data_IF_916793507988
#
_entry.id   IF_916793507988
#
_cell.length_a   1.000
_cell.length_b   1.000
_cell.length_c   1.000
_cell.angle_alpha   90.00
_cell.angle_beta   90.00
_cell.angle_gamma   90.00
#
_symmetry.space_group_name_H-M   'P 1'
#
loop_
_entity.id
_entity.type
_entity.pdbx_description
1 polymer ?
#
# COMPACT_ATOMS: atom_id res chain seq x y z
N UNK A 1 -18.55 3.19 1.60
CA UNK A 1 -19.00 1.54 0.88
C UNK A 1 -18.47 1.48 -0.49
N UNK A 2 -18.88 2.66 -1.30
CA UNK A 2 -17.82 2.51 -2.55
C UNK A 2 -16.88 2.49 -3.21
N UNK A 3 -16.21 3.09 -2.25
CA UNK A 3 -14.71 3.01 -1.83
C UNK A 3 -13.94 1.68 -1.99
N UNK A 4 -14.68 0.53 -0.90
CA UNK A 4 -13.95 -0.81 -0.70
C UNK A 4 -14.49 -1.51 -1.85
N UNK A 5 -15.82 -1.44 -2.25
CA UNK A 5 -15.79 -1.96 -3.47
C UNK A 5 -15.16 -1.83 -4.53
N UNK A 6 -14.81 -0.64 -4.83
CA UNK A 6 -13.62 0.41 -6.03
C UNK A 6 -12.30 -0.93 -5.54
N UNK A 7 -11.83 -0.67 -4.75
CA UNK A 7 -10.64 -1.73 -4.33
C UNK A 7 -10.59 -2.99 -4.44
N UNK A 8 -11.66 -3.37 -4.16
CA UNK A 8 -12.02 -5.23 -4.11
C UNK A 8 -12.11 -5.58 -5.47
N UNK A 9 -12.77 -4.12 -6.54
CA UNK A 9 -12.89 -4.29 -8.10
C UNK A 9 -11.03 -4.36 -8.50
N UNK A 10 -10.04 -3.04 -8.36
CA UNK A 10 -9.06 -3.21 -8.46
C UNK A 10 -7.98 -4.63 -8.30
N UNK A 11 -8.27 -4.92 -7.19
CA UNK A 11 -7.69 -6.26 -6.76
C UNK A 11 -7.96 -7.31 -7.83
N UNK A 12 -9.71 -7.42 -7.69
CA UNK A 12 -9.64 -8.92 -8.78
C UNK A 12 -9.38 -8.66 -10.17
N UNK A 13 -9.55 -7.52 -10.69
CA UNK A 13 -8.82 -7.31 -11.77
C UNK A 13 -7.65 -7.14 -12.07
N UNK A 14 -6.81 -7.03 -11.30
CA UNK A 14 -4.86 -7.15 -10.97
C UNK A 14 -4.91 -8.34 -10.68
N UNK A 15 -5.47 -9.72 -10.02
CA UNK A 15 -5.45 -10.30 -9.81
C UNK A 15 -5.85 -11.69 -11.38
N UNK A 16 -7.00 -11.64 -12.14
CA UNK A 16 -6.95 -11.47 -13.16
C UNK A 16 -6.34 -11.25 -14.46
N UNK A 17 -5.14 -10.00 -14.63
CA UNK A 17 -4.44 -9.97 -15.13
C UNK A 17 -2.64 -10.26 -15.16
N UNK A 18 -2.20 -10.74 -13.52
CA UNK A 18 -1.38 -10.69 -13.11
C UNK A 18 -1.10 -12.71 -13.39
N UNK A 19 -2.57 -12.94 -12.98
CA UNK A 19 -2.63 -14.50 -13.43
C UNK A 19 -2.35 -14.92 -14.59
N UNK A 20 -2.08 -14.56 -15.90
CA UNK A 20 -1.68 -14.33 -17.04
C UNK A 20 -0.34 -14.78 -17.19
N UNK A 21 0.46 -14.53 -16.44
CA UNK A 21 1.73 -14.28 -17.10
C UNK A 21 2.89 -14.68 -15.54
N UNK A 22 2.08 -14.63 -14.29
CA UNK A 22 2.90 -14.78 -13.10
C UNK A 22 2.35 -15.84 -12.73
N UNK A 23 3.34 -16.97 -11.84
CA UNK A 23 3.20 -17.76 -11.14
C UNK A 23 3.54 -17.59 -9.61
N UNK A 24 2.51 -17.95 -8.66
CA UNK A 24 2.50 -17.87 -7.57
C UNK A 24 2.91 -19.03 -6.14
N UNK A 25 3.60 -18.48 -5.48
CA UNK A 25 3.81 -19.44 -4.07
C UNK A 25 2.70 -19.54 -3.14
N UNK A 26 2.07 -18.97 -2.88
CA UNK A 26 1.10 -18.87 -1.66
C UNK A 26 -0.12 -18.18 -2.15
N UNK A 27 -1.20 -18.18 -1.43
CA UNK A 27 -2.29 -17.41 -1.61
C UNK A 27 -2.44 -16.36 -1.33
N UNK A 28 -1.52 -15.86 -0.73
CA UNK A 28 -1.12 -14.54 0.32
C UNK A 28 -0.30 -13.74 -1.29
N UNK A 29 0.46 -14.35 -1.74
CA UNK A 29 1.09 -13.80 -2.76
C UNK A 29 0.69 -13.44 -3.82
N UNK A 30 -0.52 -14.25 -3.99
CA UNK A 30 -1.61 -13.99 -5.66
C UNK A 30 -2.18 -12.74 -4.75
N UNK A 31 -2.96 -12.35 -4.12
CA UNK A 31 -3.13 -11.63 -3.37
C UNK A 31 -2.57 -10.34 -3.72
N UNK A 32 -1.51 -10.59 -3.05
CA UNK A 32 -0.62 -8.80 -2.80
C UNK A 32 -0.21 -8.65 -4.19
N UNK A 33 -0.35 -9.48 -4.87
CA UNK A 33 0.46 -9.26 -6.60
C UNK A 33 -0.72 -8.67 -7.41
N UNK A 34 -2.11 -9.39 -6.81
CA UNK A 34 -3.43 -8.76 -7.39
C UNK A 34 -4.06 -7.40 -7.06
N UNK A 35 -3.66 -7.08 -5.43
CA UNK A 35 -3.37 -5.47 -5.20
C UNK A 35 -2.69 -4.50 -5.84
N UNK A 36 -1.75 -4.52 -5.84
CA UNK A 36 -0.15 -4.62 -6.55
C UNK A 36 -1.14 -3.84 -7.63
N UNK A 37 -0.97 -4.75 -8.58
CA UNK A 37 -1.33 -4.64 -10.54
C UNK A 37 -2.34 -3.76 -10.59
N UNK A 38 -3.57 -4.22 -9.50
CA UNK A 38 -4.86 -3.57 -10.05
C UNK A 38 -5.03 -2.32 -9.10
N UNK A 39 -4.25 -1.78 -8.46
CA UNK A 39 -4.15 -0.21 -7.42
C UNK A 39 -3.16 0.25 -8.70
N UNK A 40 -2.13 -0.12 -9.59
CA UNK A 40 -1.37 0.65 -10.20
C UNK A 40 -2.31 0.89 -11.69
N UNK A 41 -2.73 0.08 -12.28
CA UNK A 41 -3.59 -0.26 -13.51
C UNK A 41 -4.57 0.81 -13.79
N UNK A 42 -5.73 0.70 -12.17
CA UNK A 42 -6.91 1.08 -11.49
C UNK A 42 -6.32 2.86 -11.54
N UNK A 43 -5.33 3.12 -10.99
CA UNK A 43 -5.26 4.19 -10.47
C UNK A 43 -4.69 5.17 -11.48
N UNK A 44 -4.20 4.73 -12.34
CA UNK A 44 -3.50 5.27 -14.01
C UNK A 44 -5.08 6.04 -14.62
N UNK A 45 -5.78 4.36 -15.31
CA UNK A 45 -6.73 4.30 -15.57
C UNK A 45 -7.94 5.48 -15.14
N UNK A 46 -8.37 5.98 -13.74
CA UNK A 46 -9.03 6.22 -13.28
C UNK A 46 -8.37 7.80 -13.63
N UNK A 47 -6.71 8.50 -13.12
CA UNK A 47 -6.50 8.94 -13.43
C UNK A 47 -6.40 9.64 -14.67
N UNK A 48 -6.17 8.93 -16.18
CA UNK A 48 -5.87 8.83 -17.46
C UNK A 48 -7.38 9.94 -17.95
N UNK A 49 -8.71 8.51 -17.71
CA UNK A 49 -9.66 9.23 -18.13
C UNK A 49 -10.43 10.41 -17.80
N UNK A 50 -9.79 11.06 -16.16
CA UNK A 50 -10.06 11.83 -15.11
C UNK A 50 -9.39 13.26 -16.22
N UNK A 51 -8.23 13.36 -16.68
CA UNK A 51 -7.44 14.15 -17.32
C UNK A 51 -7.89 14.26 -19.14
N UNK A 52 -8.20 13.13 -19.45
CA UNK A 52 -8.82 13.33 -20.55
C UNK A 52 -9.78 14.14 -20.82
N UNK A 53 -11.19 14.18 -19.89
CA UNK A 53 -12.09 14.74 -19.80
C UNK A 53 -12.32 16.11 -18.95
N UNK A 54 -11.16 16.06 -18.38
CA UNK A 54 -11.13 17.53 -16.92
C UNK A 54 -12.13 18.88 -18.07
N UNK A 55 -11.81 19.14 -18.66
CA UNK A 55 -12.59 20.60 -19.67
C UNK A 55 -13.99 20.08 -20.86
N UNK A 56 -14.24 18.66 -20.50
CA UNK A 56 -15.48 18.38 -21.03
C UNK A 56 -16.79 18.30 -19.72
N UNK A 57 -16.31 17.69 -18.58
CA UNK A 57 -16.98 17.14 -18.00
C UNK A 57 -17.05 17.71 -16.55
N UNK A 58 -18.13 18.56 -15.76
CA UNK A 58 -18.19 18.84 -14.39
C UNK A 58 -17.47 17.85 -13.43
N UNK A 59 -17.31 16.84 -13.19
CA UNK A 59 -16.96 15.71 -12.41
C UNK A 59 -15.95 14.53 -12.95
N UNK A 60 -14.84 14.89 -13.64
CA UNK A 60 -13.80 13.66 -14.78
C UNK A 60 -13.66 13.14 -13.49
N UNK A 61 -13.32 12.91 -12.14
CA UNK A 61 -13.39 12.19 -11.15
C UNK A 61 -14.15 10.88 -11.19
N UNK A 62 -15.14 11.57 -11.06
CA UNK A 62 -16.30 10.37 -11.20
C UNK A 62 -16.01 9.11 -12.17
N UNK A 63 -16.08 10.11 -13.45
CA UNK A 63 -16.07 9.42 -14.52
C UNK A 63 -14.70 8.47 -14.58
N UNK A 64 -14.21 9.31 -14.32
CA UNK A 64 -12.58 7.84 -14.23
C UNK A 64 -12.84 7.11 -13.84
N UNK A 65 -13.45 7.07 -11.98
CA UNK A 65 -13.73 6.30 -11.05
C UNK A 65 -14.66 5.13 -11.57
N UNK A 66 -15.60 5.26 -12.52
CA UNK A 66 -16.73 4.57 -12.92
C UNK A 66 -16.02 3.58 -14.04
N UNK A 67 -15.31 4.78 -15.06
CA UNK A 67 -14.70 3.75 -15.97
C UNK A 67 -13.83 3.00 -15.69
N UNK A 68 -12.78 2.99 -15.04
CA UNK A 68 -12.21 2.39 -14.25
C UNK A 68 -12.53 1.12 -13.28
N UNK A 69 -13.12 1.23 -12.51
CA UNK A 69 -14.01 0.39 -11.71
C UNK A 69 -14.98 -0.72 -12.64
N UNK A 70 -15.75 -0.04 -13.96
CA UNK A 70 -16.93 -1.19 -14.72
C UNK A 70 -15.69 -1.66 -15.54
N UNK A 71 -14.91 -0.76 -16.32
CA UNK A 71 -14.02 -1.28 -16.92
C UNK A 71 -13.20 -2.34 -16.72
N UNK A 72 -12.35 -2.28 -15.55
CA UNK A 72 -11.37 -3.18 -15.04
C UNK A 72 -12.71 -4.73 -14.47
N UNK A 73 -13.59 -4.30 -14.03
CA UNK A 73 -14.37 -5.63 -13.67
C UNK A 73 -14.96 -6.27 -15.06
N UNK A 74 -15.15 -5.65 -16.08
CA UNK A 74 -15.68 -6.33 -17.58
C UNK A 74 -14.48 -6.76 -18.31
N UNK A 75 -13.23 -6.21 -18.57
CA UNK A 75 -12.09 -6.60 -18.50
C UNK A 75 -11.41 -7.68 -17.92
N UNK A 76 -11.74 -7.89 -16.85
CA UNK A 76 -11.09 -9.11 -15.63
C UNK A 76 -12.34 -10.32 -15.85
N UNK A 77 -13.37 -10.52 -15.72
CA UNK A 77 -14.24 -11.15 -16.33
C UNK A 77 -14.15 -12.00 -17.67
N UNK A 78 -13.86 -10.67 -18.89
CA UNK A 78 -12.98 -11.45 -20.30
C UNK A 78 -12.20 -11.93 -20.16
N UNK A 79 -10.68 -11.52 -19.29
CA UNK A 79 -9.99 -12.20 -19.24
C UNK A 79 -9.56 -13.59 -18.62
N UNK A 80 -10.72 -13.87 -17.89
CA UNK A 80 -10.75 -15.06 -16.98
C UNK A 80 -11.15 -15.81 -17.89
N UNK A 81 -12.32 -15.81 -18.85
CA UNK A 81 -12.90 -16.30 -19.85
C UNK A 81 -11.86 -17.60 -21.14
N UNK A 82 -11.18 -16.87 -21.33
CA UNK A 82 -9.34 -17.12 -22.18
C UNK A 82 -8.99 -18.08 -21.29
N UNK A 83 -8.81 -19.46 -21.77
CA UNK A 83 -8.46 -20.70 -21.14
C UNK A 83 -7.34 -20.30 -20.16
N UNK A 84 -6.25 -20.49 -19.00
CA UNK A 84 -5.18 -19.99 -18.59
C UNK A 84 -4.35 -20.43 -19.08
N UNK A 85 -3.42 -20.08 -19.59
CA UNK A 85 -1.93 -20.43 -20.07
C UNK A 85 -1.24 -21.51 -18.56
N UNK A 86 -1.49 -22.67 -18.75
CA UNK A 86 -1.92 -23.81 -18.11
C UNK A 86 -0.81 -24.26 -16.79
N UNK A 87 0.26 -23.44 -16.87
CA UNK A 87 1.23 -23.63 -15.80
C UNK A 87 1.88 -22.40 -14.93
N UNK A 88 1.01 -21.54 -15.31
CA UNK A 88 1.79 -19.45 -14.59
C UNK A 88 0.29 -19.77 -14.30
N UNK A 89 -0.96 -20.24 -13.95
CA UNK A 89 -1.65 -19.85 -12.98
C UNK A 89 -1.99 -20.80 -11.94
N UNK A 90 -0.88 -21.57 -11.34
CA UNK A 90 -0.70 -22.56 -10.79
C UNK A 90 -0.12 -21.70 -9.02
N UNK A 91 -0.85 -22.04 -8.43
CA UNK A 91 -0.03 -22.19 -6.89
C UNK A 91 0.86 -23.14 -6.47
N UNK A 92 2.16 -23.59 -6.04
CA UNK A 92 2.56 -24.56 -6.07
C UNK A 92 2.60 -24.72 -5.01
N UNK A 93 2.44 -26.16 -4.90
CA UNK A 93 1.94 -27.44 -4.20
C UNK A 93 1.88 -27.25 -2.56
N UNK A 94 3.00 -26.18 -2.25
CA UNK A 94 3.28 -25.86 -0.88
C UNK A 94 2.45 -24.78 -0.45
N UNK A 95 1.45 -25.24 -0.50
CA UNK A 95 0.21 -23.87 -0.02
C UNK A 95 0.48 -23.57 1.26
N UNK A 96 0.13 -22.09 1.55
CA UNK A 96 0.02 -21.58 2.43
C UNK A 96 0.31 -22.12 3.66
N UNK A 97 1.21 -21.74 4.26
CA UNK A 97 1.33 -22.68 5.80
C UNK A 97 0.70 -22.46 7.09
N UNK A 98 -0.24 -22.40 8.05
CA UNK A 98 -0.93 -21.92 8.80
C UNK A 98 0.31 -20.98 9.24
N UNK A 99 1.16 -21.28 9.71
CA UNK A 99 2.82 -19.90 10.22
C UNK A 99 2.91 -19.21 9.26
N UNK A 100 2.50 -18.91 8.11
CA UNK A 100 2.99 -17.91 7.49
C UNK A 100 1.20 -17.04 7.63
N UNK A 101 0.47 -17.14 7.15
CA UNK A 101 -1.22 -16.48 8.35
C UNK A 101 -0.80 -15.86 9.11
N UNK A 102 -0.43 -16.60 10.55
CA UNK A 102 0.65 -15.77 11.70
C UNK A 102 1.14 -15.09 11.43
N UNK A 103 2.14 -15.22 10.80
CA UNK A 103 3.18 -13.70 10.49
C UNK A 103 2.15 -12.66 9.79
N UNK A 104 2.07 -12.82 9.04
CA UNK A 104 1.07 -11.95 8.06
C UNK A 104 0.13 -11.40 9.08
N UNK A 105 -0.60 -12.08 9.86
CA UNK A 105 -1.31 -11.50 10.83
C UNK A 105 -0.70 -10.49 11.63
N UNK A 106 0.02 -10.72 11.86
CA UNK A 106 1.36 -9.97 13.10
C UNK A 106 1.91 -8.85 12.76
N UNK A 107 2.32 -9.08 11.15
CA UNK A 107 2.54 -7.69 10.53
C UNK A 107 1.67 -6.83 10.33
N UNK A 108 0.38 -7.17 9.76
CA UNK A 108 -1.09 -6.65 9.36
C UNK A 108 -1.43 -6.04 10.92
N UNK A 109 -1.13 -6.24 11.91
CA UNK A 109 -1.81 -5.53 13.17
C UNK A 109 -0.81 -4.36 13.51
N UNK A 110 0.92 -5.08 13.62
CA UNK A 110 1.85 -3.95 13.65
C UNK A 110 1.56 -2.77 12.84
N UNK A 111 1.67 -2.95 11.39
CA UNK A 111 1.62 -1.84 10.63
C UNK A 111 0.33 -1.04 10.85
N UNK A 112 -0.69 -1.81 10.78
CA UNK A 112 -2.34 -1.04 11.55
C UNK A 112 -1.93 -0.25 12.79
N UNK A 113 -1.34 -0.98 13.33
CA UNK A 113 -1.57 0.17 14.77
C UNK A 113 -0.41 1.44 14.90
N UNK A 114 0.97 1.27 13.64
CA UNK A 114 1.52 2.09 13.07
C UNK A 114 0.83 3.16 12.32
N UNK A 115 0.48 2.81 11.42
CA UNK A 115 -0.44 4.14 10.73
C UNK A 115 -1.64 4.25 11.08
N UNK A 116 -2.17 3.97 11.93
CA UNK A 116 -3.30 4.42 12.66
C UNK A 116 -3.19 5.31 13.92
N UNK A 117 -2.03 4.98 14.36
CA UNK A 117 -1.50 5.80 15.27
C UNK A 117 -1.09 7.06 15.09
N UNK A 118 -0.42 7.06 13.87
CA UNK A 118 -0.12 8.13 12.75
C UNK A 118 -0.75 9.39 12.09
N UNK A 119 -2.05 8.77 11.99
CA UNK A 119 -3.04 9.59 10.78
C UNK A 119 -4.25 9.10 11.27
N UNK A 120 -5.26 10.41 12.01
CA UNK A 120 -6.47 10.20 11.91
C UNK A 120 -7.09 11.04 11.92
N UNK A 121 -8.74 11.07 11.61
CA UNK A 121 -9.39 11.97 11.34
C UNK A 121 -10.97 11.65 12.41
N UNK A 122 -11.01 12.58 13.20
CA UNK A 122 -11.68 12.60 14.57
C UNK A 122 -12.70 13.63 14.37
N UNK A 123 -14.01 13.65 13.93
CA UNK A 123 -14.98 15.11 14.53
C UNK A 123 -14.41 16.10 12.75
N UNK A 124 -14.07 15.93 11.83
CA UNK A 124 -14.01 17.34 11.21
C UNK A 124 -12.09 17.96 11.46
N UNK A 125 -11.31 16.88 12.52
CA UNK A 125 -10.50 17.54 12.55
C UNK A 125 -9.62 16.26 11.75
N UNK A 126 -8.26 17.17 11.45
CA UNK A 126 -7.25 15.57 11.37
C UNK A 126 -6.30 15.69 12.41
N UNK A 127 -5.77 14.41 12.86
CA UNK A 127 -5.12 14.61 14.00
C UNK A 127 -3.51 13.65 13.26
N UNK A 128 -2.37 14.48 13.38
CA UNK A 128 -1.51 13.59 12.66
C UNK A 128 0.05 13.67 14.02
N UNK A 129 0.28 13.06 14.29
CA UNK A 129 1.76 12.69 14.82
C UNK A 129 2.56 13.62 14.93
N UNK A 130 3.00 14.44 15.66
CA UNK A 130 3.79 15.55 16.20
C UNK A 130 5.24 15.41 15.15
N UNK A 131 5.68 14.50 14.93
CA UNK A 131 6.64 13.98 14.15
C UNK A 131 6.56 14.32 12.64
N UNK A 132 5.90 14.24 12.09
CA UNK A 132 5.46 13.68 10.98
C UNK A 132 4.35 14.88 10.45
N UNK A 133 4.02 15.92 11.48
CA UNK A 133 3.04 17.22 10.46
C UNK A 133 3.56 17.77 9.53
N UNK A 134 4.68 17.87 9.13
CA UNK A 134 5.21 18.10 7.76
C UNK A 134 5.42 18.03 6.64
N UNK A 135 5.17 16.50 6.83
CA UNK A 135 4.92 15.28 5.44
C UNK A 135 3.51 15.54 5.47
N UNK A 136 2.89 15.24 6.05
CA UNK A 136 1.43 14.76 5.81
C UNK A 136 0.42 16.21 5.52
N UNK A 137 1.53 17.79 6.37
CA UNK A 137 0.49 18.76 5.90
C UNK A 137 -0.05 19.09 4.62
N UNK A 138 1.58 18.93 3.81
CA UNK A 138 1.27 18.89 2.18
C UNK A 138 1.01 18.09 1.48
N UNK A 139 0.94 16.88 1.71
CA UNK A 139 0.18 15.73 0.93
C UNK A 139 -0.80 15.13 1.03
N UNK A 140 -1.53 15.84 2.74
CA UNK A 140 -3.09 15.91 2.65
C UNK A 140 -3.77 16.56 1.90
N UNK A 141 -3.19 17.86 1.80
CA UNK A 141 -3.70 18.82 0.65
C UNK A 141 -3.76 18.33 -0.51
N UNK A 142 -2.30 17.46 -0.77
CA UNK A 142 -2.41 17.13 -2.29
C UNK A 142 -3.58 15.73 -2.77
N UNK A 143 -3.78 15.72 -1.97
CA UNK A 143 -4.92 14.34 -1.82
C UNK A 143 -6.38 14.84 -1.70
N UNK A 144 -6.58 15.88 -0.75
CA UNK A 144 -7.81 16.70 -0.72
C UNK A 144 -7.98 17.71 -2.31
N UNK A 145 -7.28 18.26 -2.89
CA UNK A 145 -6.98 19.25 -3.74
C UNK A 145 -7.55 18.25 -4.91
N UNK A 146 -7.57 16.30 -5.41
CA UNK A 146 -8.27 15.73 -5.93
C UNK A 146 -9.37 15.73 -5.87
N UNK A 147 -9.63 15.34 -4.29
CA UNK A 147 -10.92 14.84 -3.99
C UNK A 147 -12.08 15.82 -4.14
N UNK A 148 -11.61 17.23 -3.48
CA UNK A 148 -12.70 18.37 -3.62
C UNK A 148 -12.56 19.33 -4.85
N UNK A 149 -11.08 19.11 -5.73
CA UNK A 149 -10.49 20.49 -6.46
C UNK A 149 -10.26 20.24 -7.84
N UNK A 150 -10.64 19.19 -8.49
CA UNK A 150 -10.92 18.37 -9.72
C UNK A 150 -9.74 19.14 -10.13
N UNK A 151 -8.32 18.27 -9.78
CA UNK A 151 -7.28 19.07 -10.11
C UNK A 151 -6.51 18.71 -10.95
N UNK A 152 -7.24 18.78 -12.90
CA UNK A 152 -6.87 18.06 -13.67
C UNK A 152 -6.80 19.96 -14.25
N UNK A 153 -5.30 19.72 -15.26
CA UNK A 153 -4.26 19.50 -15.38
C UNK A 153 -3.82 19.22 -13.67
N UNK A 154 -3.16 17.99 -13.22
CA UNK A 154 -2.12 18.43 -11.84
C UNK A 154 -1.43 19.01 -11.59
N UNK A 155 -1.99 19.98 -10.86
CA UNK A 155 -1.09 21.10 -9.98
C UNK A 155 -0.53 21.30 -8.50
N UNK A 156 0.22 21.90 -8.07
CA UNK A 156 0.32 22.08 -6.98
C UNK A 156 -0.70 22.95 -5.65
N UNK A 157 -1.20 22.56 -4.67
CA UNK A 157 -2.18 23.18 -4.54
C UNK A 157 -1.33 24.26 -3.36
N UNK A 158 0.01 24.15 -3.31
CA UNK A 158 0.75 24.83 -2.83
C UNK A 158 0.95 26.27 -3.00
N UNK A 159 1.13 26.41 -4.79
CA UNK A 159 1.60 27.30 -5.67
C UNK A 159 0.90 27.10 -7.00
N UNK A 160 0.29 28.29 -7.32
CA UNK A 160 -0.77 28.53 -7.37
C UNK A 160 -0.13 28.56 -9.61
N UNK A 161 -1.01 27.65 -10.54
CA UNK A 161 -0.25 27.63 -11.77
C UNK A 161 1.04 26.69 -12.22
N UNK A 162 1.92 25.81 -11.03
CA UNK A 162 2.50 25.13 -11.03
C UNK A 162 2.60 23.82 -11.03
N UNK A 163 2.54 23.38 -12.05
CA UNK A 163 2.56 21.40 -12.42
C UNK A 163 3.31 20.90 -10.89
N UNK A 164 2.34 19.83 -11.03
CA UNK A 164 3.56 18.83 -9.87
C UNK A 164 4.75 18.15 -10.69
N UNK A 165 5.73 18.22 -9.49
CA UNK A 165 6.65 17.46 -10.37
C UNK A 165 6.96 16.39 -9.37
N UNK A 166 6.15 15.66 -8.20
CA UNK A 166 6.66 14.87 -7.45
C UNK A 166 5.60 13.74 -7.15
N UNK A 167 5.79 12.48 -7.15
CA UNK A 167 5.44 11.63 -7.51
C UNK A 167 3.34 11.54 -6.80
N UNK A 168 2.92 11.66 -7.56
CA UNK A 168 1.60 12.38 -7.26
C UNK A 168 0.26 11.11 -6.94
N UNK A 169 0.80 10.21 -7.53
CA UNK A 169 -0.13 9.35 -7.89
C UNK A 169 -0.81 8.06 -6.74
N UNK A 170 -0.14 8.42 -5.63
CA UNK A 170 -0.51 7.65 -4.27
C UNK A 170 -1.62 8.81 -3.54
N UNK A 171 -1.53 10.20 -3.78
CA UNK A 171 -2.12 11.21 -3.41
C UNK A 171 -3.25 11.53 -3.86
N UNK A 172 -3.29 11.07 -5.54
CA UNK A 172 -4.15 11.05 -6.66
C UNK A 172 -5.34 9.66 -5.64
N UNK A 173 -4.78 8.64 -5.44
CA UNK A 173 -5.36 7.40 -5.13
C UNK A 173 -6.41 7.45 -3.75
N UNK A 174 -5.47 8.25 -3.20
CA UNK A 174 -6.29 8.70 -1.98
C UNK A 174 -7.04 9.84 -1.70
N UNK A 175 -6.83 10.54 -2.34
CA UNK A 175 -8.00 11.53 -3.45
C UNK A 175 -9.40 11.20 -3.91
N UNK A 176 -9.14 10.23 -4.71
CA UNK A 176 -10.03 9.51 -5.26
C UNK A 176 -10.43 8.42 -4.48
N UNK A 177 -10.20 7.68 -3.10
CA UNK A 177 -11.04 7.10 -2.60
C UNK A 177 -11.86 8.00 -1.36
N UNK A 178 -11.35 9.05 -0.61
CA UNK A 178 -12.25 10.06 -0.18
C UNK A 178 -12.63 10.53 -1.12
N UNK A 179 -13.45 10.94 -2.16
CA UNK A 179 -14.32 11.35 -2.96
C UNK A 179 -15.32 10.32 -3.30
N UNK A 180 -14.77 8.89 -3.12
CA UNK A 180 -15.67 7.64 -3.33
C UNK A 180 -16.06 7.73 -1.77
N UNK A 181 -16.09 7.92 -0.84
CA UNK A 181 -17.13 8.23 0.47
C UNK A 181 -15.73 7.74 2.17
N UNK A 182 -14.86 7.92 1.69
CA UNK A 182 -13.57 7.39 2.90
C UNK A 182 -13.71 8.87 3.26
N UNK A 183 -13.27 8.52 4.55
CA UNK A 183 -12.28 10.11 5.16
C UNK A 183 -11.12 10.03 4.94
N UNK A 184 -10.55 11.08 4.52
CA UNK A 184 -9.01 11.34 4.52
C UNK A 184 -8.08 10.55 4.95
N UNK A 185 -8.36 10.59 6.46
CA UNK A 185 -7.46 9.24 6.80
C UNK A 185 -7.42 7.95 6.76
N UNK A 186 -8.45 7.36 6.51
CA UNK A 186 -9.09 5.92 6.76
C UNK A 186 -8.86 5.76 4.96
N UNK A 187 -8.41 6.76 4.17
CA UNK A 187 -8.04 6.37 2.67
C UNK A 187 -6.74 6.24 2.62
N UNK A 188 -5.87 7.12 3.18
CA UNK A 188 -4.79 7.27 3.46
C UNK A 188 -4.12 5.91 3.94
N UNK A 189 -4.89 5.57 5.14
CA UNK A 189 -4.29 3.77 6.10
C UNK A 189 -4.42 3.00 5.22
N UNK A 190 -5.71 2.49 4.47
CA UNK A 190 -6.40 1.29 3.81
C UNK A 190 -5.27 1.44 2.79
N UNK A 191 -4.78 2.72 2.40
CA UNK A 191 -3.62 2.23 1.02
C UNK A 191 -2.52 1.91 1.45
N UNK A 192 -2.26 1.94 2.36
CA UNK A 192 -0.42 2.46 3.22
C UNK A 192 -0.84 1.36 3.64
N UNK A 193 -1.59 0.25 4.69
CA UNK A 193 -1.52 -0.86 5.21
C UNK A 193 -1.42 -1.63 4.81
N UNK A 194 -2.61 -1.89 3.50
CA UNK A 194 -2.49 -2.66 2.46
C UNK A 194 -1.29 -2.87 1.26
N UNK A 195 -0.98 -2.16 0.98
CA UNK A 195 0.61 -1.43 0.05
C UNK A 195 1.67 -2.15 0.78
N UNK A 196 2.08 -2.02 2.17
CA UNK A 196 2.83 -2.47 2.40
C UNK A 196 2.70 -3.77 3.15
N UNK A 197 2.09 -4.25 3.80
CA UNK A 197 1.65 -5.98 3.87
C UNK A 197 1.97 -6.58 2.55
N UNK A 198 1.32 -6.18 0.91
CA UNK A 198 1.70 -6.69 -0.06
C UNK A 198 3.42 -6.90 -0.49
N UNK A 199 3.65 -5.58 0.41
CA UNK A 199 5.64 -5.36 0.08
C UNK A 199 5.89 -6.59 0.78
N UNK A 200 5.56 -6.63 2.26
CA UNK A 200 6.00 -7.73 2.88
C UNK A 200 5.87 -9.04 2.53
N UNK A 201 4.66 -9.37 2.31
CA UNK A 201 4.16 -10.81 1.13
C UNK A 201 5.73 -10.87 0.54
N UNK A 202 5.54 -9.60 -0.74
CA UNK A 202 6.88 -10.00 -2.01
C UNK A 202 8.17 -10.34 -1.28
N UNK A 203 8.72 -9.71 -0.44
CA UNK A 203 9.66 -9.92 0.44
C UNK A 203 9.70 -11.52 1.28
N UNK A 204 8.52 -11.90 2.19
CA UNK A 204 8.30 -13.08 2.51
C UNK A 204 8.56 -14.21 1.07
N UNK A 205 8.33 -14.01 -0.25
CA UNK A 205 8.06 -14.98 -0.97
C UNK A 205 9.39 -14.62 -1.98
N UNK A 206 9.97 -13.70 -2.14
CA UNK A 206 11.61 -13.40 -2.79
C UNK A 206 12.72 -14.34 -1.58
N UNK A 207 12.58 -14.08 0.03
CA UNK A 207 13.15 -14.99 0.74
C UNK A 207 13.34 -16.07 0.61
N UNK A 208 11.92 -17.01 1.01
CA UNK A 208 11.74 -18.18 0.02
C UNK A 208 12.35 -18.79 -1.34
N UNK A 209 12.08 -17.97 -1.96
CA UNK A 209 12.79 -18.09 -3.46
C UNK A 209 14.04 -18.18 -4.01
N UNK A 210 14.85 -17.22 -2.91
CA UNK A 210 16.25 -17.03 -3.02
C UNK A 210 16.70 -18.22 -2.31
N UNK A 211 16.62 -18.51 -1.06
CA UNK A 211 16.99 -19.24 -0.36
C UNK A 211 16.24 -20.62 0.48
N UNK A 212 15.34 -20.95 -0.58
CA UNK A 212 14.28 -22.61 -0.50
C UNK A 212 14.09 -22.12 0.66
N UNK A 213 13.73 -21.08 2.02
CA UNK A 213 13.59 -21.37 3.07
C UNK A 213 12.02 -20.14 3.59
N UNK A 214 11.51 -20.86 4.24
CA UNK A 214 10.14 -19.75 4.00
C UNK A 214 10.56 -18.91 5.38
N UNK A 215 11.05 -19.86 6.58
CA UNK A 215 11.93 -18.98 7.81
C UNK A 215 12.73 -17.49 7.50
N UNK A 216 14.06 -17.84 6.72
CA UNK A 216 14.38 -16.77 6.14
C UNK A 216 13.46 -15.55 5.19
N UNK A 217 12.58 -15.67 4.74
CA UNK A 217 11.55 -14.94 3.93
C UNK A 217 11.35 -14.55 5.13
N UNK A 218 10.46 -14.82 6.17
CA UNK A 218 9.60 -14.08 7.39
C UNK A 218 10.80 -13.53 8.03
N UNK A 219 11.78 -14.29 8.53
CA UNK A 219 12.95 -13.31 8.96
C UNK A 219 13.21 -12.08 8.48
N UNK A 220 13.60 -12.07 6.81
CA UNK A 220 13.56 -11.10 5.96
C UNK A 220 12.62 -9.53 5.97
N UNK A 221 11.38 -10.29 6.10
CA UNK A 221 10.36 -9.45 6.27
C UNK A 221 10.09 -8.68 7.48
N UNK A 222 10.61 -9.10 8.49
CA UNK A 222 10.49 -8.76 10.11
C UNK A 222 11.72 -7.26 10.00
N UNK A 223 12.62 -7.70 9.43
CA UNK A 223 13.65 -7.32 9.55
C UNK A 223 13.76 -5.90 8.87
N UNK A 224 12.51 -5.17 8.11
CA UNK A 224 12.40 -4.37 7.66
C UNK A 224 11.32 -3.05 8.67
N UNK A 225 11.19 -3.77 10.23
CA UNK A 225 10.74 -2.74 10.59
C UNK A 225 11.87 -2.50 11.44
N UNK A 226 13.41 -2.87 11.41
CA UNK A 226 14.19 -2.06 11.81
C UNK A 226 14.97 -1.10 11.40
N UNK A 227 15.88 -0.07 11.74
CA UNK A 227 16.67 0.56 11.35
C UNK A 227 17.67 -0.07 10.73
N UNK A 228 17.66 0.86 9.21
CA UNK A 228 18.67 0.19 8.09
C UNK A 228 19.96 -0.03 8.76
N UNK A 229 20.41 1.01 9.47
CA UNK A 229 21.72 1.30 10.48
C UNK A 229 22.02 0.05 10.92
N UNK A 230 22.52 -0.65 11.11
CA UNK A 230 22.78 -2.09 11.42
C UNK A 230 23.40 -1.42 12.96
N UNK A 231 23.69 -0.54 13.32
CA UNK A 231 23.94 -0.18 14.77
C UNK A 231 22.95 -0.50 16.08
N UNK A 232 22.05 -0.96 15.92
CA UNK A 232 21.10 -1.85 16.86
C UNK A 232 22.13 -3.21 17.09
N UNK A 233 22.53 -3.60 16.66
CA UNK A 233 23.31 -4.94 16.58
C UNK A 233 24.19 -4.58 17.76
N UNK A 234 25.19 -3.78 17.53
CA UNK A 234 26.30 -3.85 18.77
C UNK A 234 25.82 -3.45 19.90
N UNK A 235 24.71 -2.72 20.01
CA UNK A 235 24.09 -1.99 20.57
C UNK A 235 23.26 -3.60 21.57
N UNK A 236 22.81 -3.79 20.98
CA UNK A 236 22.12 -5.08 21.58
C UNK A 236 22.59 -6.01 21.89
N UNK A 237 23.87 -6.50 21.44
CA UNK A 237 25.52 -7.22 21.95
C UNK A 237 25.69 -6.90 23.03
N UNK A 238 26.12 -5.76 23.59
CA UNK A 238 26.52 -4.85 24.48
C UNK A 238 25.20 -5.30 26.06
N UNK A 239 24.33 -5.29 25.58
CA UNK A 239 23.63 -5.38 26.72
C UNK A 239 23.40 -6.77 27.70
N UNK A 240 24.06 -7.45 27.05
CA UNK A 240 24.02 -9.04 27.89
C UNK A 240 23.54 -9.85 28.26
N UNK A 241 21.95 -9.50 28.14
CA UNK A 241 21.07 -10.80 28.56
C UNK A 241 19.43 -9.83 27.85
N UNK A 242 18.57 -10.83 27.32
CA UNK A 242 17.28 -10.67 27.13
C UNK A 242 16.70 -9.75 28.16
N UNK A 243 16.80 -9.73 29.61
CA UNK A 243 16.21 -8.80 30.64
C UNK A 243 16.68 -7.22 30.42
N UNK A 244 17.70 -7.16 30.37
CA UNK A 244 18.31 -6.16 30.12
C UNK A 244 17.83 -5.25 28.98
N UNK A 245 17.37 -6.53 27.92
CA UNK A 245 17.19 -5.79 26.39
C UNK A 245 15.83 -5.36 26.85
N UNK A 246 14.62 -6.14 27.34
CA UNK A 246 13.34 -5.49 27.67
C UNK A 246 13.23 -4.56 28.39
N UNK A 247 13.84 -4.17 29.15
CA UNK A 247 14.30 -3.05 30.55
C UNK A 247 14.34 -1.68 29.83
N UNK A 248 15.53 -1.55 28.67
CA UNK A 248 16.44 -0.90 28.28
C UNK A 248 15.88 -0.11 27.10
N UNK A 249 15.18 -1.00 26.04
CA UNK A 249 14.86 0.02 24.72
C UNK A 249 13.64 0.66 24.72
N UNK A 250 12.75 0.42 25.75
CA UNK A 250 11.04 1.24 26.55
C UNK A 250 12.11 2.40 27.06
N UNK A 251 13.50 2.78 27.28
CA UNK A 251 13.91 4.43 27.68
C UNK A 251 14.63 4.64 26.61
N UNK A 252 14.36 4.27 25.60
CA UNK A 252 16.20 4.30 24.61
C UNK A 252 15.13 5.42 24.13
N UNK A 253 15.62 6.36 24.53
CA UNK A 253 15.13 8.38 23.87
C UNK A 253 16.19 8.72 22.67
N UNK A 254 17.40 8.60 22.65
CA UNK A 254 18.42 8.66 21.60
C UNK A 254 18.28 8.18 20.37
N UNK A 255 18.98 8.42 19.51
CA UNK A 255 19.72 7.12 18.34
C UNK A 255 20.85 7.10 18.20
N UNK A 256 20.86 5.39 18.32
CA UNK A 256 21.69 4.53 18.71
C UNK A 256 23.01 5.40 17.44
N UNK A 257 24.11 5.48 17.71
CA UNK A 257 25.23 6.30 17.28
C UNK A 257 25.63 4.68 16.42
N UNK A 258 25.97 5.54 14.56
CA UNK A 258 26.43 4.42 13.99
C UNK A 258 27.69 4.13 14.40
N UNK A 259 28.26 2.97 14.85
CA UNK A 259 29.68 2.33 14.98
C UNK A 259 30.49 2.22 13.66
N UNK A 260 29.80 3.21 12.65
CA UNK A 260 30.91 3.65 11.37
C UNK A 260 30.58 5.25 11.52
#
# INVERSE_FOLDING_TARGET
MIAFLYLGVLVFAGDALASRWLSYRSIAHRLATGLLVGLLAGTWLTYLVALALSDVVDDPLAIGAVVSGVGLALAAVLIRRVAPRSELSSIDAGGASRGEWIVIGLFSALIAWMMLSTYDYTSGTLRIATSLWSDFGPTTAIAQNFALGNDFPTEYPHYAGEPIRYHFLFYFQVGNLTYLGLDPALANNVLSISTLVAMLILVMTLGERLFRSRVVGWIGAGLFFFHGALSFIPYVGGLGSLAAIIDEIPRLDRFMVSGF
#
